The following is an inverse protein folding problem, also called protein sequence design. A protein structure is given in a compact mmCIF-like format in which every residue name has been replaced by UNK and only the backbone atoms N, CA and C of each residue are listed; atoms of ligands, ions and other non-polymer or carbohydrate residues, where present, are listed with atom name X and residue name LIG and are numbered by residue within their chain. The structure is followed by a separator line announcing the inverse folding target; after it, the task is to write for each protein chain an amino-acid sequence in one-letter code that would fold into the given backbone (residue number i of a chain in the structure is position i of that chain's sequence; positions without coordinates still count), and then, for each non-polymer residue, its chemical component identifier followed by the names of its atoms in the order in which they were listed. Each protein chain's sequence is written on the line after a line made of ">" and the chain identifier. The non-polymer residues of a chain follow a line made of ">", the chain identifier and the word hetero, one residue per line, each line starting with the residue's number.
data_IF_908806782608
#
_entry.id   IF_908806782608
#
_cell.length_a   1.000
_cell.length_b   1.000
_cell.length_c   1.000
_cell.angle_alpha   90.00
_cell.angle_beta   90.00
_cell.angle_gamma   90.00
#
_symmetry.space_group_name_H-M   'P 1'
#
loop_
_entity.id
_entity.type
_entity.pdbx_description
1 polymer ?
#
# COMPACT_ATOMS: atom_id res chain seq x y z
N UNK A 1 16.25 -3.56 9.69
CA UNK A 1 14.70 -3.72 9.66
C UNK A 1 14.25 -4.85 10.31
N UNK A 2 14.81 -6.39 10.13
CA UNK A 2 14.50 -7.09 10.75
C UNK A 2 14.82 -7.09 12.50
N UNK A 3 16.24 -6.92 12.18
CA UNK A 3 16.75 -6.47 13.87
C UNK A 3 15.57 -5.73 14.58
N UNK A 4 15.62 -4.68 14.24
CA UNK A 4 15.00 -3.52 14.97
C UNK A 4 13.18 -3.57 15.43
N UNK A 5 12.67 -4.88 14.39
CA UNK A 5 11.08 -4.83 14.24
C UNK A 5 11.23 -6.03 15.71
N UNK A 6 12.22 -6.78 15.58
CA UNK A 6 12.92 -8.09 17.19
C UNK A 6 12.47 -7.38 18.16
N UNK A 7 13.30 -6.64 18.34
CA UNK A 7 13.92 -5.74 19.38
C UNK A 7 12.58 -4.68 19.76
N UNK A 8 11.53 -4.73 19.10
CA UNK A 8 10.20 -4.15 19.47
C UNK A 8 9.77 -5.15 19.98
N UNK A 9 9.76 -5.80 18.97
CA UNK A 9 8.39 -7.42 19.73
C UNK A 9 8.91 -7.78 20.96
N UNK A 10 10.02 -7.31 21.43
CA UNK A 10 10.62 -8.26 22.84
C UNK A 10 10.59 -7.41 23.98
N UNK A 11 10.10 -6.57 23.45
CA UNK A 11 10.08 -5.32 24.34
C UNK A 11 8.50 -5.18 24.87
N UNK A 12 7.27 -5.97 24.19
CA UNK A 12 6.32 -6.20 24.02
C UNK A 12 5.08 -5.73 22.86
N UNK A 13 5.79 -4.89 22.35
CA UNK A 13 5.02 -4.14 21.03
C UNK A 13 4.38 -5.90 20.45
N UNK A 14 2.89 -5.49 20.00
CA UNK A 14 1.97 -6.47 19.31
C UNK A 14 1.96 -6.07 18.05
N UNK A 15 1.89 -4.98 17.53
CA UNK A 15 1.86 -4.43 15.95
C UNK A 15 2.54 -3.30 15.72
N UNK A 16 2.70 -3.98 14.40
CA UNK A 16 4.06 -3.21 13.36
C UNK A 16 3.36 -2.24 12.35
N UNK A 17 3.60 -0.97 12.46
CA UNK A 17 3.39 -0.15 11.03
C UNK A 17 4.41 -0.35 10.18
N UNK A 18 4.74 -0.47 8.94
CA UNK A 18 5.48 -0.37 7.60
C UNK A 18 5.35 0.26 7.09
N UNK A 19 5.62 1.70 6.74
CA UNK A 19 5.44 2.91 6.30
C UNK A 19 6.77 3.60 5.61
N UNK A 20 6.58 3.97 4.41
CA UNK A 20 7.48 4.80 3.48
C UNK A 20 6.49 5.64 2.66
N UNK A 21 7.39 6.70 2.18
CA UNK A 21 6.31 7.37 1.08
C UNK A 21 5.72 6.35 -0.47
N UNK A 22 6.75 5.34 -0.53
CA UNK A 22 5.79 4.26 -1.47
C UNK A 22 6.06 3.39 -0.37
N UNK A 23 5.63 2.79 0.27
CA UNK A 23 5.95 1.13 0.81
C UNK A 23 6.41 0.22 -0.06
N UNK A 24 5.23 -0.14 -1.03
CA UNK A 24 5.80 -0.93 -2.33
C UNK A 24 6.86 -1.20 -2.92
N UNK A 25 7.64 -0.18 -2.71
CA UNK A 25 8.83 -0.23 -3.74
C UNK A 25 10.21 -0.82 -2.49
N UNK A 26 9.76 -1.26 -1.39
CA UNK A 26 10.78 -1.08 -0.46
C UNK A 26 11.69 -2.42 -1.55
N UNK A 27 12.70 -2.33 -0.89
CA UNK A 27 14.14 -3.15 -1.68
C UNK A 27 14.67 -2.72 -2.96
N UNK A 28 13.78 -1.93 -3.57
CA UNK A 28 14.09 -1.54 -5.31
C UNK A 28 15.73 -0.63 -5.42
N UNK A 29 15.66 -0.11 -4.12
CA UNK A 29 17.00 0.86 -4.25
C UNK A 29 18.28 0.04 -3.68
N UNK A 30 17.76 -1.25 -3.14
CA UNK A 30 19.30 -1.99 -2.24
C UNK A 30 19.37 -3.23 -3.76
N UNK A 31 18.20 -3.93 -4.11
CA UNK A 31 17.90 -4.56 -4.50
C UNK A 31 17.92 -5.40 -5.92
N UNK A 32 17.65 -3.83 -6.22
CA UNK A 32 16.74 -3.68 -7.96
C UNK A 32 15.62 -4.44 -8.28
N UNK A 33 14.87 -4.59 -6.98
CA UNK A 33 13.63 -5.43 -6.74
C UNK A 33 12.72 -5.16 -5.86
N UNK A 34 11.33 -5.08 -6.38
CA UNK A 34 10.29 -5.01 -4.95
C UNK A 34 10.37 -6.35 -3.98
N UNK A 35 10.70 -5.93 -2.72
CA UNK A 35 10.74 -7.23 -2.23
C UNK A 35 9.72 -6.71 -0.75
N UNK A 36 8.89 -6.15 -0.24
CA UNK A 36 7.97 -6.35 0.07
C UNK A 36 7.00 -7.33 0.90
N UNK A 37 6.92 -7.93 -0.22
CA UNK A 37 6.45 -9.30 0.23
C UNK A 37 7.13 -10.57 0.99
N UNK A 38 8.15 -10.44 0.63
CA UNK A 38 9.43 -11.37 1.37
C UNK A 38 9.81 -10.30 2.91
N UNK A 39 9.72 -9.12 2.96
CA UNK A 39 9.88 -8.01 4.57
C UNK A 39 8.66 -9.00 4.93
N UNK A 40 7.42 -8.94 4.65
CA UNK A 40 6.17 -9.54 5.52
C UNK A 40 6.02 -10.32 6.15
N UNK A 41 6.79 -11.69 4.69
CA UNK A 41 6.98 -12.68 5.39
C UNK A 41 8.02 -12.94 6.36
N UNK A 42 9.15 -12.38 6.21
CA UNK A 42 9.76 -12.83 7.60
C UNK A 42 9.31 -12.16 8.67
N UNK A 43 8.69 -10.83 8.49
CA UNK A 43 8.21 -10.42 10.04
C UNK A 43 6.60 -11.06 10.09
N UNK A 44 6.14 -11.84 9.67
CA UNK A 44 5.26 -12.79 10.38
C UNK A 44 5.74 -13.77 10.78
N UNK A 45 6.94 -14.15 11.12
CA UNK A 45 7.50 -15.12 11.66
C UNK A 45 8.29 -15.01 12.80
N UNK A 46 7.78 -13.42 13.80
CA UNK A 46 8.02 -12.58 14.54
C UNK A 46 7.16 -13.69 16.20
N UNK A 47 7.41 -14.50 16.74
CA UNK A 47 6.72 -14.77 17.49
C UNK A 47 6.58 -13.94 19.16
N UNK A 48 5.41 -13.55 18.97
CA UNK A 48 4.45 -11.99 19.97
C UNK A 48 4.15 -11.07 19.31
N UNK A 49 4.38 -10.92 18.14
CA UNK A 49 3.69 -10.08 17.01
C UNK A 49 2.78 -10.60 16.51
N UNK A 50 1.70 -9.59 16.65
CA UNK A 50 0.09 -9.63 16.43
C UNK A 50 -0.38 -9.51 14.74
N UNK A 51 -0.12 -8.30 14.84
CA UNK A 51 -0.66 -7.55 13.30
C UNK A 51 0.35 -6.43 12.98
N UNK A 52 0.95 -6.93 11.84
CA UNK A 52 1.54 -6.03 10.43
C UNK A 52 0.68 -5.48 9.86
N UNK A 53 0.90 -3.99 9.67
CA UNK A 53 -0.32 -2.96 9.37
C UNK A 53 0.82 -2.49 7.62
N UNK A 54 0.88 -1.82 6.95
CA UNK A 54 0.95 -1.58 5.75
C UNK A 54 0.09 0.20 4.95
N UNK A 55 0.99 0.32 5.58
CA UNK A 55 0.65 2.18 4.64
C UNK A 55 1.26 2.79 3.62
N UNK A 56 0.32 3.24 2.73
CA UNK A 56 0.84 4.26 1.59
C UNK A 56 1.35 3.38 0.51
N UNK A 57 0.39 2.30 0.13
CA UNK A 57 0.94 1.30 -0.92
C UNK A 57 0.30 1.68 -2.49
N UNK A 58 1.45 2.00 -3.18
CA UNK A 58 0.92 2.88 -4.96
C UNK A 58 0.24 1.20 -5.96
N UNK A 59 -0.85 1.40 -6.37
CA UNK A 59 -1.52 0.92 -7.10
C UNK A 59 -0.56 -0.08 -8.09
N UNK A 60 0.38 0.84 -8.47
CA UNK A 60 1.41 0.49 -9.97
C UNK A 60 2.32 -0.77 -9.29
N UNK A 61 2.90 -0.62 -8.11
CA UNK A 61 3.80 -1.56 -7.83
C UNK A 61 3.07 -2.81 -6.75
N UNK A 62 1.53 -2.80 -6.98
CA UNK A 62 0.83 -3.59 -6.13
C UNK A 62 0.93 -4.78 -6.95
N UNK A 63 2.27 -5.76 -7.24
CA UNK A 63 2.22 -7.01 -7.32
C UNK A 63 1.18 -8.19 -6.97
N UNK A 64 1.34 -9.59 -8.04
CA UNK A 64 0.68 -10.45 -7.46
C UNK A 64 1.13 -11.27 -6.13
N UNK A 65 2.41 -11.45 -5.96
CA UNK A 65 3.43 -11.46 -4.52
C UNK A 65 2.83 -10.65 -3.69
N UNK A 66 2.48 -9.70 -3.89
CA UNK A 66 2.16 -8.66 -2.85
C UNK A 66 0.52 -9.20 -2.44
N UNK A 67 -0.50 -9.12 -3.07
CA UNK A 67 -1.82 -9.50 -2.49
C UNK A 67 -1.36 -10.92 -2.04
N UNK A 68 -1.02 -11.82 -2.55
CA UNK A 68 -0.48 -13.19 -2.21
C UNK A 68 -0.30 -13.07 0.07
N UNK A 69 0.71 -12.20 -0.09
CA UNK A 69 1.24 -12.12 1.25
C UNK A 69 0.30 -11.39 1.59
N UNK A 70 -1.25 -10.28 1.72
CA UNK A 70 -1.79 -10.41 2.28
C UNK A 70 -2.59 -11.04 2.45
N UNK A 71 -3.09 -11.93 1.23
CA UNK A 71 -3.81 -12.92 1.97
C UNK A 71 -3.62 -14.32 2.63
N UNK A 72 -2.71 -14.33 2.41
CA UNK A 72 -1.98 -15.72 3.22
C UNK A 72 -1.32 -15.59 4.70
N UNK A 73 -0.90 -14.23 5.03
CA UNK A 73 0.17 -14.14 5.75
C UNK A 73 -0.68 -13.87 7.08
N UNK A 74 -1.08 -14.64 7.95
CA UNK A 74 -2.35 -14.37 9.48
C UNK A 74 -1.75 -13.18 10.03
N UNK A 75 -0.78 -12.63 10.24
CA UNK A 75 -0.50 -11.45 10.77
C UNK A 75 -0.50 -10.03 10.14
N UNK A 76 -0.39 -10.36 8.60
CA UNK A 76 -0.48 -9.21 7.67
C UNK A 76 -2.47 -8.56 8.10
N UNK A 77 -2.25 -7.51 8.43
CA UNK A 77 -3.93 -6.79 8.59
C UNK A 77 -4.42 -6.79 7.19
N UNK A 78 -5.80 -7.38 6.70
CA UNK A 78 -6.05 -6.93 5.89
C UNK A 78 -7.12 -6.11 5.52
N UNK A 79 -6.24 -5.37 5.62
CA UNK A 79 -6.44 -3.73 5.22
C UNK A 79 -5.15 -3.02 4.26
N UNK A 80 -5.75 -2.07 3.38
CA UNK A 80 -4.86 -1.51 2.37
C UNK A 80 -5.17 -0.23 2.15
N UNK A 81 -3.83 0.75 2.39
CA UNK A 81 -3.88 2.10 2.08
C UNK A 81 -3.31 2.46 0.51
N UNK A 82 -4.02 3.07 -0.16
CA UNK A 82 -4.19 3.55 -1.17
C UNK A 82 -4.40 4.83 -1.86
N UNK A 83 -3.17 5.81 -1.58
CA UNK A 83 -3.68 6.84 -2.03
C UNK A 83 -3.84 7.46 -3.66
N UNK A 84 -4.78 6.98 -3.96
CA UNK A 84 -5.24 7.60 -5.60
C UNK A 84 -5.05 9.10 -5.68
N UNK A 85 -5.11 9.89 -5.28
CA UNK A 85 -6.11 11.30 -4.98
C UNK A 85 -7.08 11.62 -6.11
N UNK A 86 -6.53 10.72 -7.23
CA UNK A 86 -8.28 11.18 -7.99
C UNK A 86 -8.66 10.19 -8.68
N UNK A 87 -9.69 9.62 -9.32
CA UNK A 87 -10.36 8.89 -10.29
C UNK A 87 -10.56 8.92 -11.31
N UNK A 88 -9.59 10.56 -12.10
CA UNK A 88 -9.62 11.10 -13.29
C UNK A 88 -8.65 10.76 -13.64
N UNK A 89 -8.18 10.02 -14.97
CA UNK A 89 -7.22 9.62 -16.04
C UNK A 89 -6.74 11.00 -16.31
N UNK A 90 -7.04 11.88 -16.96
CA UNK A 90 -6.62 13.44 -17.00
C UNK A 90 -5.45 13.93 -16.12
N UNK A 91 -6.40 13.77 -14.73
CA UNK A 91 -5.75 14.66 -13.54
C UNK A 91 -4.89 13.51 -12.75
N UNK A 92 -5.00 12.32 -12.71
CA UNK A 92 -3.44 11.52 -12.28
C UNK A 92 -2.70 11.81 -13.06
N UNK A 93 -2.54 12.18 -14.79
CA UNK A 93 -1.52 12.40 -15.42
C UNK A 93 -1.01 13.73 -14.94
N UNK A 94 -1.80 14.64 -15.12
CA UNK A 94 -1.34 16.34 -14.11
C UNK A 94 -0.98 16.22 -12.98
N UNK A 95 -1.14 14.87 -11.95
CA UNK A 95 -0.34 14.94 -10.73
C UNK A 95 0.99 14.06 -10.88
N UNK A 96 1.71 13.57 -12.21
CA UNK A 96 2.45 13.01 -12.36
C UNK A 96 2.15 11.57 -12.05
N UNK A 97 0.57 11.29 -11.96
CA UNK A 97 0.52 9.62 -11.40
C UNK A 97 0.02 8.65 -13.51
N UNK A 98 0.82 7.76 -12.76
CA UNK A 98 1.10 7.07 -13.96
C UNK A 98 -0.09 5.53 -14.28
N UNK A 99 -0.86 5.57 -13.19
CA UNK A 99 -1.72 4.42 -12.92
C UNK A 99 -3.34 5.10 -13.83
N UNK A 100 -3.76 4.32 -14.38
CA UNK A 100 -5.14 4.83 -15.51
C UNK A 100 -6.46 4.47 -14.67
N UNK A 101 -7.37 4.92 -14.81
CA UNK A 101 -8.63 4.73 -13.57
C UNK A 101 -9.02 3.11 -13.85
N UNK A 102 -8.95 2.14 -14.94
CA UNK A 102 -9.15 1.20 -15.43
C UNK A 102 -7.93 -0.14 -14.67
N UNK A 103 -6.78 0.60 -14.92
CA UNK A 103 -5.56 -0.52 -13.86
C UNK A 103 -6.27 -0.26 -12.42
N UNK A 104 -6.39 0.38 -11.77
CA UNK A 104 -6.74 1.06 -10.33
C UNK A 104 -8.25 -0.20 -10.40
N UNK A 105 -9.12 0.49 -10.85
CA UNK A 105 -10.41 -0.74 -10.96
C UNK A 105 -10.38 -1.83 -10.92
N UNK A 106 -9.48 -2.96 -11.62
CA UNK A 106 -9.08 -3.88 -12.09
C UNK A 106 -8.06 -4.25 -10.37
N UNK A 107 -7.29 -3.41 -10.29
CA UNK A 107 -6.60 -3.87 -9.17
C UNK A 107 -7.58 -4.12 -7.56
N UNK A 108 -8.49 -3.15 -7.22
CA UNK A 108 -9.43 -2.88 -6.70
C UNK A 108 -10.57 -4.52 -6.41
N UNK A 109 -10.89 -4.83 -7.63
CA UNK A 109 -11.71 -5.86 -8.11
C UNK A 109 -10.74 -7.28 -7.04
N UNK A 110 -9.49 -7.11 -8.01
CA UNK A 110 -8.47 -8.48 -7.79
C UNK A 110 -8.31 -8.52 -6.64
N UNK A 111 -8.00 -7.65 -5.59
CA UNK A 111 -7.67 -7.54 -4.20
C UNK A 111 -9.09 -7.72 -3.43
N UNK A 112 -10.18 -7.39 -3.60
CA UNK A 112 -11.89 -7.74 -3.23
C UNK A 112 -11.65 -9.56 -3.41
N UNK A 113 -11.74 -9.81 -4.73
CA UNK A 113 -11.42 -11.29 -4.95
C UNK A 113 -10.55 -12.43 -4.42
N UNK A 114 -9.42 -11.69 -4.29
CA UNK A 114 -8.32 -12.72 -3.35
C UNK A 114 -8.28 -12.13 -1.96
N UNK A 115 -8.73 -11.52 -1.42
CA UNK A 115 -8.52 -11.52 -0.08
C UNK A 115 -9.71 -10.93 0.68
N UNK A 116 -10.45 -12.05 0.76
CA UNK A 116 -11.92 -11.84 1.34
C UNK A 116 -11.98 -11.45 2.91
N UNK A 117 -13.11 -10.33 3.10
CA UNK A 117 -13.14 -9.28 3.75
C UNK A 117 -12.30 -7.78 4.18
N UNK A 118 -10.97 -8.04 3.05
CA UNK A 118 -10.31 -6.48 2.50
C UNK A 118 -11.23 -4.87 3.17
N UNK A 119 -10.60 -4.14 4.08
CA UNK A 119 -10.93 -3.36 4.12
C UNK A 119 -9.87 -2.31 2.95
N UNK A 120 -9.93 -1.48 2.08
CA UNK A 120 -9.30 -0.73 1.23
C UNK A 120 -9.77 1.20 2.03
N UNK A 121 -8.52 1.58 2.23
CA UNK A 121 -8.54 2.57 2.68
C UNK A 121 -8.32 3.52 1.19
N UNK A 122 -9.13 4.40 0.31
CA UNK A 122 -8.78 5.62 -0.55
C UNK A 122 -8.76 6.75 0.11
N UNK A 123 -7.47 7.67 -0.25
CA UNK A 123 -8.09 9.15 -0.40
C UNK A 123 -7.75 9.75 -1.47
N UNK A 124 -8.37 10.63 -1.61
CA UNK A 124 -9.09 11.48 -2.73
C UNK A 124 -8.88 12.91 -2.56
N UNK A 125 -8.02 13.76 -3.19
CA UNK A 125 -7.79 15.29 -3.15
C UNK A 125 -9.23 15.87 -4.57
N UNK A 126 -10.16 16.32 -3.39
CA UNK A 126 -11.15 16.98 -4.27
C UNK A 126 -10.78 18.56 -4.27
N UNK A 127 -9.76 19.04 -3.37
CA UNK A 127 -9.56 20.57 -3.42
C UNK A 127 -8.96 20.43 -4.61
N UNK A 128 -7.79 19.73 -5.59
CA UNK A 128 -7.39 20.28 -6.61
C UNK A 128 -8.27 20.37 -7.75
N UNK A 129 -9.40 20.06 -7.54
CA UNK A 129 -10.36 20.29 -8.85
C UNK A 129 -10.71 21.75 -8.57
N UNK A 130 -10.85 22.19 -7.66
CA UNK A 130 -12.02 23.44 -7.23
C UNK A 130 -10.91 24.52 -7.78
N UNK A 131 -9.57 24.56 -7.78
CA UNK A 131 -8.13 25.28 -7.79
C UNK A 131 -8.24 25.62 -9.17
N UNK A 132 -8.63 24.33 -9.87
CA UNK A 132 -8.04 24.22 -11.37
C UNK A 132 -9.53 25.12 -11.65
N UNK A 133 -10.85 24.38 -12.01
CA UNK A 133 -11.42 25.44 -11.82
C UNK A 133 -11.66 26.71 -12.17
N UNK A 134 -11.43 27.26 -10.67
CA UNK A 134 -10.78 28.90 -10.34
C UNK A 134 -9.71 29.31 -11.20
N UNK A 135 -8.69 28.24 -11.48
CA UNK A 135 -7.52 29.54 -12.71
C UNK A 135 -7.99 29.66 -13.60
N UNK A 136 -9.25 28.54 -14.15
CA UNK A 136 -9.52 28.40 -15.64
C UNK A 136 -10.80 29.76 -15.44
N UNK A 137 -11.31 30.31 -14.91
CA UNK A 137 -12.36 30.87 -14.80
C UNK A 137 -11.58 32.61 -15.20
N UNK A 138 -9.94 32.38 -14.74
CA UNK A 138 -9.69 33.74 -14.98
C UNK A 138 -8.29 34.08 -16.19
#
# INVERSE_FOLDING_TARGET
>A
MLGEAKALVDKGVKELIVVAQDTTRYGEDLYGKLRLPELLSELNKLEGLKWIRVMYCYPNNFTDDLIEAFASLDKVCKYVDLPLQHASDRLLSSMNRYDTKSEVEALLNKLRQRIPGITIRLRLLSVFLEKQKLISKN
#
